data_IF_386216059763
#
_entry.id   IF_386216059763
#
_cell.length_a   1.000
_cell.length_b   1.000
_cell.length_c   1.000
_cell.angle_alpha   90.00
_cell.angle_beta   90.00
_cell.angle_gamma   90.00
#
_symmetry.space_group_name_H-M   'P 1'
#
loop_
_entity.id
_entity.type
_entity.pdbx_description
1 polymer ?
#
# COMPACT_ATOMS: atom_id res chain seq x y z
N UNK A 1 -4.24 4.39 12.06
CA UNK A 1 -3.67 4.13 10.88
C UNK A 1 -4.17 3.22 9.85
N UNK A 2 -4.14 3.93 8.43
CA UNK A 2 -4.42 2.62 6.89
C UNK A 2 -3.38 2.83 6.18
N UNK A 3 -3.67 1.53 6.07
CA UNK A 3 -2.14 0.69 5.72
C UNK A 3 -2.51 1.18 3.76
N UNK A 4 -1.86 1.60 2.69
CA UNK A 4 -1.94 1.44 1.16
C UNK A 4 -1.16 0.56 0.56
N UNK A 5 -1.93 -0.08 -0.35
CA UNK A 5 -1.46 -0.71 -1.11
C UNK A 5 -0.57 0.28 -2.72
N UNK A 6 0.13 -0.04 -2.67
CA UNK A 6 1.41 0.55 -3.62
C UNK A 6 0.37 1.50 -4.55
N UNK A 7 -0.76 0.55 -5.44
CA UNK A 7 -1.35 1.80 -6.49
C UNK A 7 -2.17 2.43 -5.70
N UNK A 8 -2.82 2.18 -4.82
CA UNK A 8 -3.44 3.51 -4.32
C UNK A 8 -2.51 4.77 -4.06
N UNK A 9 -1.51 4.34 -3.09
CA UNK A 9 -0.52 5.89 -3.57
C UNK A 9 -0.47 6.29 -4.37
N UNK A 10 0.02 5.49 -5.73
CA UNK A 10 -0.18 6.14 -6.81
C UNK A 10 -0.51 6.98 -7.63
N UNK A 11 -2.29 6.26 -7.31
CA UNK A 11 -3.26 7.05 -8.02
C UNK A 11 -3.83 7.66 -7.10
N UNK A 12 -3.33 7.94 -6.05
CA UNK A 12 -3.63 9.59 -4.69
C UNK A 12 -2.97 10.57 -5.90
N UNK A 13 -2.08 10.32 -5.96
CA UNK A 13 -0.52 11.24 -6.05
C UNK A 13 -1.05 11.89 -7.90
N UNK A 14 -1.39 11.10 -8.79
CA UNK A 14 -1.39 11.17 -10.35
C UNK A 14 -2.72 11.28 -10.69
N UNK A 15 -3.57 10.00 -10.37
CA UNK A 15 -4.77 10.03 -11.04
C UNK A 15 -6.18 9.83 -10.23
N UNK A 16 -6.35 10.63 -8.96
CA UNK A 16 -7.27 10.31 -7.76
C UNK A 16 -8.55 10.35 -8.03
N UNK A 17 -8.94 10.27 -9.68
CA UNK A 17 -10.51 9.77 -9.99
C UNK A 17 -10.24 8.34 -10.20
N UNK A 18 -9.28 7.59 -10.09
CA UNK A 18 -9.18 5.68 -10.26
C UNK A 18 -9.43 4.97 -8.73
N UNK A 19 -9.58 6.15 -7.48
CA UNK A 19 -9.86 6.02 -6.71
C UNK A 19 -11.50 6.23 -5.87
N UNK A 20 -11.70 4.96 -5.47
CA UNK A 20 -13.64 4.94 -4.95
C UNK A 20 -13.76 5.80 -4.01
N UNK A 21 -15.02 6.13 -3.69
CA UNK A 21 -15.52 7.45 -3.07
C UNK A 21 -15.20 6.67 -1.90
N UNK A 22 -15.21 5.75 -1.49
CA UNK A 22 -15.23 4.92 0.38
C UNK A 22 -13.44 4.87 0.04
N UNK A 23 -11.98 4.51 -0.74
CA UNK A 23 -11.03 4.32 -0.32
C UNK A 23 -10.50 5.95 -0.39
N UNK A 24 -11.40 7.15 -1.42
CA UNK A 24 -10.50 8.51 -1.05
C UNK A 24 -11.28 8.87 0.29
N UNK A 25 -12.60 8.58 0.81
CA UNK A 25 -12.98 9.41 2.19
C UNK A 25 -12.03 8.66 3.28
N UNK A 26 -11.88 7.61 3.52
CA UNK A 26 -10.86 6.31 3.93
C UNK A 26 -9.35 7.52 4.55
N UNK A 27 -8.66 7.00 2.98
CA UNK A 27 -7.50 8.26 2.79
C UNK A 27 -7.59 9.42 3.89
N UNK A 28 -8.72 10.51 3.12
CA UNK A 28 -9.26 12.37 3.72
C UNK A 28 -8.87 11.87 5.22
N UNK A 29 -10.00 10.60 5.83
CA UNK A 29 -10.29 10.85 7.37
C UNK A 29 -8.77 9.88 8.21
N UNK A 30 -7.99 9.35 7.52
CA UNK A 30 -6.58 8.70 8.20
C UNK A 30 -5.58 10.69 8.25
N UNK A 31 -5.91 10.69 7.35
CA UNK A 31 -4.81 12.03 6.83
C UNK A 31 -5.26 12.91 8.14
N UNK A 32 -6.21 13.53 8.72
CA UNK A 32 -6.75 14.25 9.56
C UNK A 32 -6.50 13.45 11.35
N UNK A 33 -6.30 12.24 11.40
CA UNK A 33 -6.33 11.42 12.47
C UNK A 33 -4.92 10.82 12.84
N UNK A 34 -5.33 8.93 12.50
CA UNK A 34 -4.47 8.33 12.72
C UNK A 34 -2.84 8.45 11.94
N UNK A 35 -3.26 8.53 10.39
CA UNK A 35 -2.25 8.66 9.82
C UNK A 35 -2.46 7.67 8.78
N UNK A 36 -1.46 7.94 7.63
CA UNK A 36 -1.07 6.64 6.47
C UNK A 36 -0.39 6.20 6.60
N UNK A 37 0.13 5.06 6.35
CA UNK A 37 1.10 4.01 6.08
C UNK A 37 1.32 2.96 5.07
N UNK A 38 2.22 2.84 4.73
CA UNK A 38 2.82 1.69 3.36
C UNK A 38 4.04 0.72 4.17
N UNK A 39 3.79 -0.22 3.40
CA UNK A 39 4.62 -1.12 3.76
C UNK A 39 6.07 -1.03 2.96
N UNK A 40 7.05 -1.02 3.59
CA UNK A 40 8.94 -0.77 3.30
C UNK A 40 8.83 -1.14 1.91
N UNK A 41 8.37 -2.42 1.48
CA UNK A 41 8.42 -3.41 0.12
C UNK A 41 7.79 -1.97 -1.02
N UNK A 42 6.83 -1.38 -0.78
CA UNK A 42 5.74 -0.49 -1.42
C UNK A 42 7.03 0.36 -2.19
N UNK A 43 8.06 1.14 -1.42
CA UNK A 43 9.47 2.19 -2.01
C UNK A 43 9.57 1.77 -3.33
N UNK A 44 9.85 0.19 -3.08
CA UNK A 44 10.79 -0.07 -4.05
C UNK A 44 9.38 -0.27 -4.99
N UNK A 45 8.51 -1.17 -5.32
CA UNK A 45 6.99 -0.77 -6.24
C UNK A 45 7.16 0.63 -6.71
N UNK A 46 7.04 1.79 -6.05
CA UNK A 46 6.99 3.00 -6.38
C UNK A 46 8.43 3.33 -7.34
N UNK A 47 9.31 3.15 -6.66
CA UNK A 47 10.76 3.42 -7.42
C UNK A 47 10.57 2.71 -9.02
N UNK A 48 9.97 1.34 -9.39
CA UNK A 48 9.94 0.84 -10.52
C UNK A 48 8.70 1.50 -11.18
N UNK A 49 7.63 2.02 -11.00
CA UNK A 49 6.99 2.94 -11.09
C UNK A 49 7.50 4.53 -11.78
N UNK A 50 8.22 4.92 -11.44
CA UNK A 50 8.71 5.97 -11.06
C UNK A 50 9.49 5.66 -12.55
N UNK A 51 10.60 4.77 -12.31
CA UNK A 51 11.57 4.50 -13.46
C UNK A 51 11.16 4.20 -14.87
N UNK A 52 10.31 3.44 -15.06
CA UNK A 52 9.39 3.20 -15.69
C UNK A 52 8.31 4.33 -16.49
N UNK A 53 8.06 5.77 -16.05
CA UNK A 53 7.42 6.45 -16.16
C UNK A 53 5.94 6.45 -16.16
N UNK A 54 5.63 5.72 -15.17
CA UNK A 54 4.18 5.16 -14.93
C UNK A 54 3.52 6.04 -13.82
N UNK A 55 4.42 6.76 -13.20
CA UNK A 55 4.32 7.85 -11.98
C UNK A 55 4.79 9.08 -12.38
N UNK A 56 4.20 10.16 -12.34
CA UNK A 56 5.01 11.63 -12.87
C UNK A 56 6.35 12.03 -11.93
N UNK A 57 7.53 11.99 -12.54
CA UNK A 57 8.70 12.64 -11.52
C UNK A 57 9.16 13.71 -11.17
N UNK A 58 9.87 13.88 -10.96
CA UNK A 58 10.27 14.84 -9.87
C UNK A 58 11.46 15.13 -9.41
N UNK A 59 12.60 15.55 -10.61
CA UNK A 59 13.71 14.85 -10.43
C UNK A 59 14.73 13.40 -10.32
N UNK A 60 14.94 13.40 -9.53
CA UNK A 60 15.44 12.00 -9.25
C UNK A 60 14.65 10.53 -9.19
N UNK A 61 14.95 9.38 -9.04
CA UNK A 61 13.64 8.54 -8.44
C UNK A 61 13.58 8.88 -6.94
N UNK A 62 14.58 8.93 -6.42
CA UNK A 62 14.65 9.06 -5.18
C UNK A 62 13.79 9.89 -4.37
N UNK A 63 13.77 11.34 -5.20
CA UNK A 63 13.19 12.22 -5.02
C UNK A 63 11.74 12.43 -5.51
N UNK A 64 10.98 11.78 -5.95
CA UNK A 64 9.78 11.32 -6.37
C UNK A 64 9.28 10.45 -5.36
N UNK A 65 10.22 8.79 -5.37
CA UNK A 65 9.84 8.53 -4.19
C UNK A 65 9.38 9.20 -2.65
N UNK A 66 10.26 9.80 -2.49
CA UNK A 66 9.83 10.40 -0.83
C UNK A 66 8.95 11.62 -1.35
N UNK A 67 8.41 12.27 -2.24
CA UNK A 67 7.23 13.49 -2.57
C UNK A 67 6.34 11.94 -2.28
N UNK A 68 6.40 10.91 -2.88
CA UNK A 68 4.89 10.15 -2.91
C UNK A 68 4.37 9.82 -1.66
N UNK A 69 5.40 9.72 -0.62
CA UNK A 69 5.26 8.73 0.92
C UNK A 69 5.84 10.42 1.79
N UNK A 70 5.43 11.39 1.30
CA UNK A 70 5.78 12.54 2.21
C UNK A 70 5.39 12.63 3.60
N UNK A 71 3.55 12.28 3.64
CA UNK A 71 2.79 12.23 4.56
C UNK A 71 2.17 10.99 5.00
N UNK A 72 3.35 9.68 5.15
CA UNK A 72 3.04 8.47 5.30
C UNK A 72 4.25 8.50 5.87
N UNK A 73 3.55 7.14 6.67
CA UNK A 73 4.63 6.05 7.76
C UNK A 73 5.24 4.96 7.27
N UNK A 74 6.52 4.60 7.63
CA UNK A 74 7.09 3.58 6.67
C UNK A 74 7.18 2.60 7.68
N UNK A 75 6.22 1.53 7.43
CA UNK A 75 6.68 -0.16 8.02
C UNK A 75 7.81 -0.65 7.99
N UNK A 76 8.74 -0.97 8.91
CA UNK A 76 9.50 -2.33 8.25
C UNK A 76 9.14 -3.58 7.89
N UNK A 77 9.80 -4.34 7.30
CA UNK A 77 9.72 -5.81 7.24
C UNK A 77 10.29 -6.47 7.84
N UNK A 78 9.62 -7.01 8.97
CA UNK A 78 10.06 -7.23 10.22
C UNK A 78 9.92 -9.15 10.11
N UNK A 79 10.84 -10.12 10.76
CA UNK A 79 10.70 -10.93 11.03
C UNK A 79 8.95 -11.71 11.19
N UNK A 80 8.42 -11.35 12.12
CA UNK A 80 6.92 -11.71 12.00
C UNK A 80 6.30 -11.14 10.28
N UNK A 81 6.40 -10.42 9.92
CA UNK A 81 5.48 -9.61 8.59
C UNK A 81 6.01 -10.66 7.62
N UNK A 82 7.88 -10.91 7.46
CA UNK A 82 8.12 -11.86 6.61
C UNK A 82 7.31 -13.31 6.81
N UNK A 83 7.71 -14.07 8.05
CA UNK A 83 7.24 -15.22 8.34
C UNK A 83 5.45 -15.39 8.11
N UNK A 84 4.88 -14.08 8.34
CA UNK A 84 3.26 -14.17 8.02
C UNK A 84 3.02 -14.07 6.57
N UNK A 85 4.04 -13.79 5.94
CA UNK A 85 3.75 -13.48 4.49
C UNK A 85 3.85 -15.41 3.40
N UNK A 86 4.99 -15.95 4.36
CA UNK A 86 5.02 -17.03 4.02
C UNK A 86 3.85 -17.97 4.09
N UNK A 87 2.77 -17.80 4.79
CA UNK A 87 1.53 -18.35 5.20
C UNK A 87 0.14 -18.06 5.11
N UNK A 88 0.25 -17.22 4.21
CA UNK A 88 -1.02 -17.18 2.69
C UNK A 88 -1.74 -18.54 2.33
N UNK A 89 -2.96 -18.33 2.00
CA UNK A 89 -3.43 -19.63 1.43
C UNK A 89 -2.88 -19.30 0.06
N UNK A 90 -3.32 -20.77 -0.66
CA UNK A 90 -3.12 -20.79 -1.84
C UNK A 90 -4.20 -19.54 -3.05
N UNK A 91 -5.56 -19.12 -2.48
CA UNK A 91 -6.12 -18.72 -3.28
C UNK A 91 -5.89 -16.82 -2.82
N UNK A 92 -5.18 -16.30 -2.07
CA UNK A 92 -4.28 -15.01 -2.01
C UNK A 92 -3.40 -14.84 -3.16
N UNK A 93 -2.94 -13.62 -3.45
CA UNK A 93 -2.04 -13.58 -4.73
C UNK A 93 -0.66 -14.25 -4.53
N UNK A 94 0.24 -14.75 -5.39
CA UNK A 94 1.09 -15.20 -4.97
C UNK A 94 2.35 -14.43 -5.21
N UNK A 95 1.90 -12.93 -6.00
CA UNK A 95 3.00 -11.89 -5.78
C UNK A 95 3.70 -11.78 -4.61
N UNK A 96 5.21 -12.06 -4.08
CA UNK A 96 5.84 -11.82 -2.87
C UNK A 96 5.21 -9.95 -2.69
N UNK A 97 5.13 -9.17 -3.18
CA UNK A 97 4.86 -7.71 -2.67
C UNK A 97 3.51 -7.51 -1.60
N UNK A 98 2.63 -8.57 -3.16
CA UNK A 98 0.85 -8.61 -2.43
C UNK A 98 0.96 -9.11 -0.82
N UNK A 99 1.58 -10.43 -0.81
CA UNK A 99 2.18 -11.16 0.92
C UNK A 99 2.63 -10.49 1.76
N UNK A 100 3.45 -9.72 1.39
CA UNK A 100 4.34 -8.73 2.30
C UNK A 100 3.54 -7.90 2.69
N UNK A 101 2.62 -6.78 1.57
CA UNK A 101 1.44 -5.94 2.09
C UNK A 101 0.70 -6.68 2.85
N UNK A 102 -0.07 -7.53 2.61
CA UNK A 102 -0.93 -8.21 3.30
C UNK A 102 -0.38 -9.00 5.06
N UNK A 103 0.61 -9.37 5.16
CA UNK A 103 1.30 -9.95 6.11
C UNK A 103 1.40 -8.09 7.02
N UNK A 104 2.02 -7.15 6.54
CA UNK A 104 1.66 -6.03 7.22
C UNK A 104 0.22 -5.26 7.76
N UNK A 105 -0.34 -5.81 6.69
CA UNK A 105 -1.76 -5.18 7.31
C UNK A 105 -2.20 -6.25 8.55
N UNK A 106 -1.75 -7.54 8.07
CA UNK A 106 -1.97 -8.51 9.32
C UNK A 106 -1.09 -8.15 10.56
N UNK A 107 -0.18 -8.26 11.24
CA UNK A 107 1.16 -8.18 11.81
C UNK A 107 0.38 -6.66 12.84
N UNK A 108 0.20 -5.89 11.81
CA UNK A 108 -0.01 -4.18 12.68
C UNK A 108 -1.72 -3.93 13.11
N UNK A 109 -2.56 -5.40 12.44
CA UNK A 109 -3.58 -4.60 12.49
C UNK A 109 -4.43 -3.87 12.18
N UNK A 110 -3.89 -3.66 10.57
CA UNK A 110 -4.01 -2.41 9.79
C UNK A 110 -5.43 -2.61 9.03
N UNK A 111 -6.26 -1.89 8.55
CA UNK A 111 -6.94 -1.97 7.34
C UNK A 111 -6.11 -1.39 6.33
N UNK A 112 -5.94 -2.32 5.08
CA UNK A 112 -5.66 -2.09 4.06
C UNK A 112 -6.77 -1.34 2.91
N UNK A 113 -6.35 -0.27 2.37
CA UNK A 113 -7.15 0.43 1.46
C UNK A 113 -6.38 -0.35 -0.15
N UNK A 114 -7.18 -1.37 -0.70
CA UNK A 114 -6.43 -1.78 -2.24
C UNK A 114 -7.73 -2.22 -3.21
N UNK A 115 -7.64 -2.09 -4.51
CA UNK A 115 -8.86 -2.15 -5.66
C UNK A 115 -8.45 -3.70 -5.73
N UNK A 116 -7.52 -4.61 -5.07
CA UNK A 116 -7.48 -5.83 -5.88
C UNK A 116 -8.48 -6.51 -5.08
N UNK A 117 -9.33 -7.31 -6.02
CA UNK A 117 -10.65 -8.45 -5.53
C UNK A 117 -9.85 -10.02 -4.86
N UNK A 118 -8.36 -9.81 -5.09
CA UNK A 118 -8.17 -11.09 -4.59
C UNK A 118 -7.95 -11.29 -3.27
N UNK A 119 -7.38 -9.72 -2.79
CA UNK A 119 -6.86 -9.61 -1.72
C UNK A 119 -8.32 -9.20 -1.17
N UNK A 120 -9.05 -8.20 -1.23
CA UNK A 120 -10.21 -8.16 -0.92
C UNK A 120 -11.64 -9.08 -0.40
N UNK A 121 -11.36 -10.31 -1.05
CA UNK A 121 -11.90 -11.36 -0.94
C UNK A 121 -11.22 -12.90 0.06
N UNK A 122 -10.45 -12.15 0.67
CA UNK A 122 -9.48 -12.64 1.69
C UNK A 122 -9.83 -12.29 3.16
N UNK A 123 -10.30 -13.14 3.91
CA UNK A 123 -11.00 -13.30 5.42
C UNK A 123 -9.75 -12.92 6.43
N UNK A 124 -8.56 -12.87 6.08
CA UNK A 124 -7.68 -12.26 6.91
C UNK A 124 -6.90 -11.04 6.96
N UNK A 125 -7.51 -10.27 6.12
CA UNK A 125 -7.26 -8.63 6.42
C UNK A 125 -8.99 -8.13 5.93
N UNK A 126 -8.94 -7.12 6.89
CA UNK A 126 -9.66 -5.95 6.77
C UNK A 126 -9.48 -5.16 5.35
N UNK A 127 -10.43 -5.04 4.73
CA UNK A 127 -9.94 -3.98 2.86
C UNK A 127 -10.78 -2.92 3.07
N UNK A 128 -10.28 -1.95 2.39
CA UNK A 128 -11.47 -0.56 2.01
C UNK A 128 -11.26 -0.61 0.71
N UNK A 129 -12.32 0.00 -0.01
CA UNK A 129 -12.54 0.21 -1.55
C UNK A 129 -13.54 0.79 -2.11
#
# INVERSE_FOLDING_TARGET
MILLDTHVVAWAADDPKRLSRDAASAIRRARRGEGLAVSAITLWELAQLVARGRVQVFGSVETSVRALIEDMTVIPITPEIAALATQFPDDYPRDPVDRIIGATARAEAMTLVTRDERIRRSPLIRTVW
#
